data_IF_621811542090
#
_entry.id   IF_621811542090
#
_cell.length_a   1.000
_cell.length_b   1.000
_cell.length_c   1.000
_cell.angle_alpha   90.00
_cell.angle_beta   90.00
_cell.angle_gamma   90.00
#
_symmetry.space_group_name_H-M   'P 1'
#
loop_
_entity.id
_entity.type
_entity.pdbx_description
1 polymer ?
#
# COMPACT_ATOMS: atom_id res chain seq x y z
N UNK A 1 -12.95 -0.30 -11.23
CA UNK A 1 -11.75 -0.24 -10.72
C UNK A 1 -10.70 -1.20 -11.65
N UNK A 2 -10.23 -1.11 -12.09
CA UNK A 2 -9.09 -1.62 -12.86
C UNK A 2 -7.93 -2.21 -12.32
N UNK A 3 -7.97 -3.77 -11.69
CA UNK A 3 -6.93 -4.25 -10.90
C UNK A 3 -5.31 -3.95 -11.72
N UNK A 4 -4.81 -3.81 -10.98
CA UNK A 4 -3.65 -3.96 -11.60
C UNK A 4 -2.44 -4.86 -10.88
N UNK A 5 -2.15 -5.93 -11.35
CA UNK A 5 -1.37 -6.87 -11.20
C UNK A 5 -0.25 -6.91 -11.37
N UNK A 6 0.47 -6.41 -12.52
CA UNK A 6 2.11 -6.42 -12.60
C UNK A 6 2.15 -4.70 -12.44
N UNK A 7 3.66 -4.82 -12.97
CA UNK A 7 3.95 -3.43 -13.18
C UNK A 7 3.82 -2.70 -14.80
N UNK A 8 3.59 -4.07 -15.31
CA UNK A 8 3.14 -3.29 -17.16
C UNK A 8 1.81 -2.73 -17.03
N UNK A 9 1.27 -3.44 -16.11
CA UNK A 9 -0.50 -3.29 -16.50
C UNK A 9 -0.74 -1.63 -15.74
N UNK A 10 -0.12 -1.08 -14.99
CA UNK A 10 -0.08 0.24 -14.58
C UNK A 10 0.72 1.14 -15.95
N UNK A 11 -0.39 2.02 -16.58
CA UNK A 11 -0.46 2.69 -17.78
C UNK A 11 0.75 3.92 -18.22
N UNK A 12 1.01 4.59 -17.14
CA UNK A 12 1.74 5.17 -17.11
C UNK A 12 4.10 4.44 -16.69
N UNK A 13 4.04 3.04 -16.57
CA UNK A 13 4.96 2.46 -16.41
C UNK A 13 5.06 1.35 -18.08
N UNK A 14 4.11 1.37 -18.86
CA UNK A 14 4.17 0.14 -19.88
C UNK A 14 5.25 0.45 -20.45
N UNK A 15 5.34 1.52 -21.33
CA UNK A 15 6.38 1.56 -22.31
C UNK A 15 7.55 1.73 -21.86
N UNK A 16 8.00 2.20 -20.45
CA UNK A 16 9.49 2.51 -19.93
C UNK A 16 10.17 0.81 -19.83
N UNK A 17 11.43 0.73 -19.89
CA UNK A 17 12.35 -0.28 -20.02
C UNK A 17 12.15 -0.89 -18.88
N UNK A 18 12.84 -1.68 -18.41
CA UNK A 18 12.41 -2.90 -17.19
C UNK A 18 13.10 -2.46 -15.48
N UNK A 19 14.34 -1.30 -16.19
CA UNK A 19 15.36 -1.05 -14.96
C UNK A 19 14.12 0.63 -15.01
N UNK A 20 14.47 1.56 -15.68
CA UNK A 20 13.74 2.06 -15.51
C UNK A 20 12.60 2.65 -14.45
N UNK A 21 11.52 1.76 -15.26
CA UNK A 21 10.12 1.05 -14.63
C UNK A 21 10.20 0.43 -12.68
N UNK A 22 11.27 -0.15 -12.65
CA UNK A 22 11.31 -0.94 -10.96
C UNK A 22 11.81 0.42 -10.64
N UNK A 23 12.63 1.35 -10.72
CA UNK A 23 13.41 2.62 -10.27
C UNK A 23 12.32 3.65 -9.86
N UNK A 24 11.44 3.99 -11.29
CA UNK A 24 10.21 4.97 -10.70
C UNK A 24 9.29 4.52 -9.67
N UNK A 25 9.00 2.79 -10.17
CA UNK A 25 7.75 2.56 -9.25
C UNK A 25 8.40 2.51 -7.74
N UNK A 26 9.89 1.79 -7.50
CA UNK A 26 10.13 1.55 -6.07
C UNK A 26 10.88 3.45 -5.44
N UNK A 27 10.85 4.43 -6.21
CA UNK A 27 11.05 5.68 -5.98
C UNK A 27 9.45 6.22 -5.55
N UNK A 28 8.12 6.34 -5.92
CA UNK A 28 7.10 6.28 -5.71
C UNK A 28 6.72 5.83 -4.54
N UNK A 29 6.77 4.57 -4.29
CA UNK A 29 6.85 3.66 -3.29
C UNK A 29 7.11 4.34 -2.06
N UNK A 30 8.36 4.72 -2.11
CA UNK A 30 9.20 5.24 -1.00
C UNK A 30 8.12 6.74 -0.60
N UNK A 31 7.88 7.40 -1.70
CA UNK A 31 7.14 8.49 -1.21
C UNK A 31 5.54 8.35 -0.99
N UNK A 32 5.30 7.38 -0.87
CA UNK A 32 3.69 7.19 -0.67
C UNK A 32 3.17 7.12 1.02
N UNK A 33 4.47 6.56 2.11
CA UNK A 33 3.98 6.98 3.25
C UNK A 33 3.51 8.33 3.57
N UNK A 34 4.02 9.32 2.81
CA UNK A 34 3.91 10.59 2.98
C UNK A 34 1.72 10.60 3.15
N UNK A 35 1.24 10.29 2.37
CA UNK A 35 -0.40 10.58 2.33
C UNK A 35 -0.91 10.03 3.05
N UNK A 36 -1.94 10.45 3.67
CA UNK A 36 -2.67 10.11 4.85
C UNK A 36 -3.94 9.00 4.22
N UNK A 37 -4.19 9.68 2.77
CA UNK A 37 -4.48 8.16 1.74
C UNK A 37 -4.19 6.43 1.69
N UNK A 38 -2.76 6.76 1.85
CA UNK A 38 -1.63 5.43 2.25
C UNK A 38 -2.01 4.64 3.61
N UNK A 39 -1.88 5.33 4.63
CA UNK A 39 -2.46 4.88 6.12
C UNK A 39 -3.82 4.71 5.95
N UNK A 40 -4.85 5.28 5.71
CA UNK A 40 -5.74 4.77 5.36
C UNK A 40 -6.48 3.61 4.77
N UNK A 41 -5.54 3.24 3.71
CA UNK A 41 -5.55 2.07 2.55
C UNK A 41 -4.99 1.15 3.22
N UNK A 42 -4.18 1.62 4.33
CA UNK A 42 -3.55 0.52 5.66
C UNK A 42 -4.28 0.03 6.79
N UNK A 43 -5.02 0.90 7.10
CA UNK A 43 -6.26 0.55 7.90
C UNK A 43 -7.36 -0.25 7.13
N UNK A 44 -7.96 -0.27 6.03
CA UNK A 44 -8.82 -0.71 5.30
C UNK A 44 -8.42 -2.39 5.11
N UNK A 45 -6.98 -2.77 5.48
CA UNK A 45 -6.35 -3.84 4.76
C UNK A 45 -6.39 -4.69 6.09
N UNK A 46 -6.09 -3.64 6.81
CA UNK A 46 -5.79 -4.39 8.34
C UNK A 46 -7.58 -5.26 8.88
N UNK A 47 -8.33 -3.99 8.80
CA UNK A 47 -9.78 -4.50 8.85
C UNK A 47 -10.16 -5.63 8.01
N UNK A 48 -9.66 -5.79 6.76
CA UNK A 48 -10.08 -6.63 5.89
C UNK A 48 -9.69 -8.05 6.26
N UNK A 49 -8.39 -8.28 6.70
CA UNK A 49 -7.26 -9.30 7.31
C UNK A 49 -8.15 -9.58 8.11
N UNK A 50 -8.69 -9.05 9.41
CA UNK A 50 -9.35 -9.29 10.70
C UNK A 50 -10.82 -9.68 10.42
N UNK A 51 -11.38 -9.65 9.36
CA UNK A 51 -12.78 -9.92 8.82
C UNK A 51 -12.70 -11.36 8.54
N UNK A 52 -11.71 -11.26 7.80
CA UNK A 52 -11.50 -12.67 6.96
C UNK A 52 -10.97 -13.89 7.89
N UNK A 53 -10.06 -13.17 8.89
CA UNK A 53 -9.72 -13.68 9.66
C UNK A 53 -11.30 -14.61 10.89
N UNK A 54 -12.23 -13.75 11.55
CA UNK A 54 -13.08 -13.73 11.98
C UNK A 54 -14.15 -15.34 11.38
N UNK A 55 -14.00 -14.94 9.74
CA UNK A 55 -15.25 -15.53 8.75
C UNK A 55 -14.40 -16.81 8.84
N UNK A 56 -12.90 -17.06 8.69
CA UNK A 56 -12.36 -18.35 8.57
C UNK A 56 -12.50 -19.34 9.94
N UNK A 57 -12.19 -18.54 10.68
CA UNK A 57 -12.35 -19.16 12.27
C UNK A 57 -13.80 -20.03 12.56
N UNK A 58 -14.83 -19.37 11.67
CA UNK A 58 -16.45 -19.30 12.08
C UNK A 58 -16.55 -20.97 11.25
N UNK A 59 -15.55 -20.73 10.14
CA UNK A 59 -15.90 -21.86 8.88
C UNK A 59 -15.15 -23.23 9.61
N UNK A 60 -14.09 -22.69 9.95
CA UNK A 60 -12.73 -24.21 9.98
C UNK A 60 -12.56 -24.20 11.93
N UNK A 61 -13.47 -23.98 12.99
CA UNK A 61 -13.27 -23.97 14.26
C UNK A 61 -12.48 -24.79 14.59
N UNK A 62 -11.56 -24.68 15.76
CA UNK A 62 -10.82 -25.71 16.56
C UNK A 62 -9.58 -26.55 15.72
N UNK A 63 -8.97 -26.59 14.86
CA UNK A 63 -7.50 -26.71 13.95
C UNK A 63 -6.18 -25.84 14.70
N UNK A 64 -5.69 -25.97 15.44
CA UNK A 64 -3.88 -25.36 15.79
C UNK A 64 -3.43 -26.30 15.66
N UNK A 65 -3.00 -27.12 14.10
CA UNK A 65 -1.69 -27.99 13.70
C UNK A 65 -1.16 -26.86 12.93
N UNK A 66 0.23 -26.79 13.05
CA UNK A 66 1.10 -26.08 11.85
C UNK A 66 0.63 -25.76 10.42
N UNK A 67 -0.20 -27.03 9.78
CA UNK A 67 -0.41 -26.73 8.25
C UNK A 67 -1.88 -25.72 8.36
N UNK A 68 -2.88 -25.84 9.12
CA UNK A 68 -3.95 -25.21 9.23
C UNK A 68 -3.54 -23.70 9.56
N UNK A 69 -2.36 -23.32 10.52
CA UNK A 69 -1.88 -21.74 10.64
C UNK A 69 -1.54 -21.86 8.97
N UNK A 70 -0.54 -22.04 8.44
CA UNK A 70 0.03 -21.45 7.38
C UNK A 70 -1.42 -21.16 6.43
N UNK A 71 -1.88 -21.76 6.12
CA UNK A 71 -3.04 -22.51 5.35
C UNK A 71 -4.13 -20.77 5.56
N UNK A 72 -4.68 -20.66 6.92
CA UNK A 72 -5.06 -19.84 7.24
C UNK A 72 -4.32 -18.41 7.23
N UNK A 73 -3.29 -18.18 7.54
CA UNK A 73 -2.46 -17.08 7.24
C UNK A 73 -2.37 -16.40 6.00
N UNK A 74 -2.05 -17.29 4.93
CA UNK A 74 -2.27 -16.77 3.40
C UNK A 74 -3.73 -17.09 3.15
N UNK A 75 -4.91 -17.78 3.26
CA UNK A 75 -6.26 -17.29 3.27
C UNK A 75 -6.67 -16.08 3.40
N UNK A 76 -5.88 -15.53 4.70
CA UNK A 76 -6.18 -13.74 5.53
C UNK A 76 -5.75 -12.72 5.15
N UNK A 77 -4.36 -13.13 5.09
CA UNK A 77 -3.63 -11.83 4.46
C UNK A 77 -3.54 -11.87 2.67
N UNK A 78 -3.83 -12.97 2.04
CA UNK A 78 -4.03 -12.21 0.65
C UNK A 78 -4.69 -11.18 0.44
N UNK A 79 -5.90 -11.51 0.74
CA UNK A 79 -6.88 -10.35 0.68
C UNK A 79 -6.78 -8.80 0.51
N UNK A 80 -6.16 -9.22 1.94
CA UNK A 80 -5.49 -7.83 2.51
C UNK A 80 -4.31 -7.30 2.01
N UNK A 81 -3.33 -7.82 1.36
CA UNK A 81 -2.41 -7.58 0.31
C UNK A 81 -2.65 -7.16 -0.87
N UNK A 82 -4.06 -7.46 -1.16
CA UNK A 82 -4.24 -7.59 -2.70
C UNK A 82 -4.96 -5.88 -2.62
N UNK A 83 -5.66 -5.48 -1.69
CA UNK A 83 -6.52 -4.22 -1.99
C UNK A 83 -5.42 -2.76 -1.12
N UNK A 84 -4.34 -3.45 -0.08
CA UNK A 84 -3.34 -2.61 0.01
C UNK A 84 -2.65 -2.05 -1.39
N UNK A 85 -2.28 -3.25 -2.39
CA UNK A 85 -1.23 -3.00 -3.25
C UNK A 85 -2.25 -2.06 -4.29
N UNK A 86 -3.83 -2.06 -4.55
CA UNK A 86 -4.46 -1.60 -4.87
C UNK A 86 -4.27 0.11 -4.79
N UNK A 87 -4.85 -0.17 -3.68
CA UNK A 87 -4.50 2.09 -2.39
C UNK A 87 -3.20 2.30 -3.00
N UNK A 88 -1.99 1.25 -3.21
CA UNK A 88 -0.56 1.74 -3.16
C UNK A 88 -0.52 2.67 -4.80
N UNK A 89 -0.95 1.73 -5.61
CA UNK A 89 -1.06 2.18 -7.08
C UNK A 89 -2.07 2.86 -7.55
N UNK A 90 -2.99 3.34 -6.71
CA UNK A 90 -3.82 4.50 -6.93
C UNK A 90 -3.45 6.16 -6.62
N UNK A 91 -2.72 5.89 -5.42
CA UNK A 91 -2.05 6.97 -4.83
C UNK A 91 -0.50 7.30 -5.37
N UNK A 92 0.07 6.38 -5.73
CA UNK A 92 1.14 6.38 -6.54
C UNK A 92 0.46 6.92 -7.88
N UNK A 93 -0.48 6.64 -8.83
CA UNK A 93 -1.11 7.15 -9.92
C UNK A 93 -1.89 8.61 -9.80
N UNK A 94 -2.00 9.01 -8.61
CA UNK A 94 -2.68 10.39 -8.25
C UNK A 94 -2.09 10.97 -7.74
N UNK A 95 -0.72 11.16 -7.64
CA UNK A 95 0.12 11.81 -6.04
C UNK A 95 1.72 11.93 -7.51
N UNK A 96 1.63 11.04 -7.79
CA UNK A 96 3.43 10.38 -8.22
C UNK A 96 3.62 10.09 -9.95
N UNK A 97 2.36 10.87 -10.53
CA UNK A 97 2.40 10.21 -11.60
C UNK A 97 3.31 10.95 -12.79
N UNK A 98 4.22 12.00 -11.91
CA UNK A 98 5.44 12.38 -13.03
C UNK A 98 6.60 11.72 -12.29
N UNK A 99 6.79 10.97 -11.05
CA UNK A 99 7.87 9.74 -10.88
C UNK A 99 8.05 8.49 -12.03
N UNK A 100 6.21 8.45 -12.04
CA UNK A 100 5.87 7.57 -12.69
C UNK A 100 6.60 7.19 -14.31
N UNK A 101 6.16 8.41 -14.90
CA UNK A 101 6.38 9.08 -16.29
C UNK A 101 7.78 9.39 -16.65
N UNK A 102 8.81 9.45 -15.47
CA UNK A 102 10.17 9.98 -15.65
C UNK A 102 10.96 9.24 -16.23
N UNK A 103 11.63 9.90 -17.78
CA UNK A 103 12.11 8.61 -19.06
C UNK A 103 10.85 8.63 -19.92
N UNK A 104 10.35 9.02 -20.13
CA UNK A 104 9.44 9.48 -21.32
C UNK A 104 9.12 10.58 -21.88
N UNK A 105 9.64 11.89 -20.91
CA UNK A 105 9.68 13.40 -21.43
C UNK A 105 11.04 13.05 -22.14
N UNK A 106 11.82 13.84 -22.78
CA UNK A 106 12.80 14.72 -23.26
C UNK A 106 11.72 16.38 -23.66
N UNK A 107 12.48 17.22 -22.74
CA UNK A 107 11.83 18.80 -23.16
C UNK A 107 10.95 19.14 -21.95
N UNK A 108 11.21 20.12 -20.81
CA UNK A 108 10.50 21.41 -20.23
C UNK A 108 9.58 20.15 -18.90
N UNK A 109 10.04 19.88 -17.81
CA UNK A 109 9.15 20.08 -16.93
C UNK A 109 8.40 21.33 -16.62
N UNK A 110 7.13 20.90 -16.71
CA UNK A 110 5.79 22.40 -16.81
C UNK A 110 6.23 23.04 -15.18
N UNK A 111 5.83 24.41 -15.12
CA UNK A 111 6.05 24.74 -13.95
C UNK A 111 4.98 24.21 -13.49
N UNK A 112 3.39 23.52 -13.71
CA UNK A 112 2.57 23.29 -13.01
C UNK A 112 2.95 21.47 -12.71
N UNK A 113 3.98 21.04 -12.90
CA UNK A 113 4.73 19.69 -12.19
C UNK A 113 5.71 19.80 -10.68
N UNK A 114 6.54 21.62 -11.68
CA UNK A 114 6.96 21.86 -10.15
C UNK A 114 6.35 22.36 -8.73
N UNK A 115 4.93 23.19 -9.11
CA UNK A 115 4.32 23.35 -8.30
C UNK A 115 3.69 22.03 -7.39
N UNK A 116 3.49 21.16 -7.92
CA UNK A 116 2.72 19.92 -7.26
C UNK A 116 3.92 19.36 -6.95
N UNK A 117 5.01 18.94 -7.15
CA UNK A 117 6.25 18.89 -6.37
C UNK A 117 6.74 19.20 -5.13
N UNK A 118 6.35 20.55 -5.12
CA UNK A 118 6.90 21.42 -4.06
C UNK A 118 5.63 22.00 -3.23
N UNK A 119 3.92 21.58 -3.19
CA UNK A 119 3.26 21.17 -2.74
C UNK A 119 3.28 20.08 -2.15
N UNK A 120 3.31 18.85 -2.35
CA UNK A 120 3.88 17.85 -2.34
C UNK A 120 4.61 17.43 -1.57
N UNK A 121 6.29 18.27 -1.47
CA UNK A 121 6.85 18.35 -0.63
C UNK A 121 6.95 19.11 0.92
N UNK A 122 5.83 20.09 0.80
CA UNK A 122 5.32 20.50 1.84
C UNK A 122 4.38 20.12 2.69
N UNK A 123 3.04 19.07 2.46
CA UNK A 123 2.39 18.38 3.17
C UNK A 123 3.61 17.08 3.48
N UNK A 124 4.46 16.92 2.88
CA UNK A 124 5.31 15.97 3.57
C UNK A 124 6.03 16.12 4.69
N UNK A 125 6.07 17.65 5.07
CA UNK A 125 6.93 18.01 5.92
C UNK A 125 6.10 18.06 6.96
N UNK A 126 5.01 18.62 7.05
CA UNK A 126 3.60 18.84 7.90
C UNK A 126 3.50 17.35 8.90
N UNK A 127 3.48 16.46 7.84
CA UNK A 127 2.74 15.06 8.18
C UNK A 127 3.84 13.93 9.28
N UNK A 128 4.89 14.57 8.72
CA UNK A 128 5.66 13.85 9.84
C UNK A 128 5.72 13.03 10.91
N UNK A 129 5.05 13.93 11.97
CA UNK A 129 4.98 13.89 13.61
C UNK A 129 3.58 12.78 13.64
N UNK A 130 2.70 12.84 12.71
CA UNK A 130 1.25 12.01 12.74
C UNK A 130 1.91 10.97 11.76
N UNK A 131 2.82 10.33 10.70
CA UNK A 131 3.11 9.24 10.07
C UNK A 131 3.67 8.25 11.33
N UNK A 132 4.38 8.91 12.36
CA UNK A 132 5.32 7.92 13.07
C UNK A 132 4.15 7.50 14.14
N UNK A 133 2.84 8.35 14.64
CA UNK A 133 2.00 8.16 15.51
C UNK A 133 0.89 7.02 14.80
N UNK A 134 0.91 7.47 13.41
CA UNK A 134 -0.30 6.62 12.55
C UNK A 134 0.36 5.22 12.65
N UNK A 135 2.05 4.89 12.01
CA UNK A 135 2.61 3.92 12.45
C UNK A 135 2.88 3.15 13.35
N UNK A 136 2.99 3.95 14.32
CA UNK A 136 2.90 2.98 15.92
C UNK A 136 1.60 2.78 16.46
N UNK A 137 0.26 3.29 15.69
CA UNK A 137 -0.96 2.70 16.62
C UNK A 137 -1.29 1.71 15.25
N UNK A 138 -0.98 1.65 13.97
CA UNK A 138 -1.38 0.43 13.65
C UNK A 138 -0.71 -0.69 13.69
N UNK A 139 1.02 -0.22 13.95
CA UNK A 139 1.68 -1.56 14.54
C UNK A 139 1.25 -1.98 15.96
N UNK A 140 0.46 -1.40 16.84
CA UNK A 140 0.10 -1.35 18.37
C UNK A 140 -1.05 -1.99 17.87
N UNK A 141 -2.21 -2.10 16.77
CA UNK A 141 -3.62 -2.71 16.34
C UNK A 141 -3.22 -4.14 16.32
N UNK A 142 -2.22 -4.31 14.59
CA UNK A 142 -2.07 -5.16 14.35
C UNK A 142 -1.55 -6.02 15.31
N UNK A 143 -0.49 -5.66 16.83
CA UNK A 143 0.10 -6.72 17.89
C UNK A 143 -1.19 -7.09 18.84
N UNK A 144 -1.98 -6.44 19.01
CA UNK A 144 -2.96 -6.21 19.36
C UNK A 144 -4.43 -7.28 19.03
N UNK A 145 -4.77 -7.28 17.64
CA UNK A 145 -5.50 -7.90 16.62
C UNK A 145 -4.76 -9.28 16.96
N UNK A 146 -3.49 -9.49 16.66
CA UNK A 146 -3.13 -10.99 16.48
C UNK A 146 -2.73 -11.22 17.96
N UNK A 147 -2.84 -10.71 19.37
CA UNK A 147 -2.77 -11.46 20.47
C UNK A 147 -3.93 -11.62 21.08
N UNK A 148 -4.98 -10.86 21.04
CA UNK A 148 -6.66 -11.03 20.91
C UNK A 148 -6.87 -12.42 19.78
N UNK A 149 -6.23 -12.44 18.93
CA UNK A 149 -6.85 -13.77 17.86
C UNK A 149 -6.14 -15.12 18.54
N UNK A 150 -5.45 -14.38 18.90
CA UNK A 150 -4.25 -16.14 19.91
C UNK A 150 -4.71 -16.78 20.85
N UNK A 151 -5.47 -16.01 21.45
CA UNK A 151 -6.15 -16.39 22.74
C UNK A 151 -7.63 -16.82 22.74
N UNK A 152 -8.16 -17.15 21.88
CA UNK A 152 -9.57 -17.40 21.19
C UNK A 152 -9.06 -18.79 20.53
#
# INVERSE_FOLDING_TARGET
MKLYWTLKSIPELTDLPANIRKKNFKEACHALPAHITFWVGAAVAVICNIIFSTVYDYYFPGRNIWPYNITRGFCVVFPGMILWHQFNVYIMRKHYRHILEQGKKTDHESDSERLIREADTREYQQWRYFRYFASAFLIIISIVSVLLLSQV
#
